data_IF_598700405873
#
_entry.id   IF_598700405873
#
_cell.length_a   1.000
_cell.length_b   1.000
_cell.length_c   1.000
_cell.angle_alpha   90.00
_cell.angle_beta   90.00
_cell.angle_gamma   90.00
#
_symmetry.space_group_name_H-M   'P 1'
#
loop_
_entity.id
_entity.type
_entity.pdbx_description
1 polymer ?
#
# COMPACT_ATOMS: atom_id res chain seq x y z
N UNK A 1 2.14 -55.21 43.96
CA UNK A 1 3.05 -55.31 42.87
C UNK A 1 1.98 -55.79 41.49
N UNK A 2 1.71 -54.82 40.49
CA UNK A 2 1.68 -55.14 39.58
C UNK A 2 2.42 -54.31 38.59
N UNK A 3 3.23 -54.52 37.60
CA UNK A 3 4.16 -53.76 37.27
C UNK A 3 3.78 -53.03 35.54
N UNK A 4 3.61 -51.87 35.64
CA UNK A 4 3.36 -51.10 35.05
C UNK A 4 4.56 -51.12 33.79
N UNK A 5 4.69 -51.21 32.73
CA UNK A 5 5.88 -51.32 31.90
C UNK A 5 6.30 -50.28 31.47
N UNK A 6 8.02 -49.83 31.43
CA UNK A 6 8.37 -48.63 30.65
C UNK A 6 7.94 -48.74 29.39
N UNK A 7 7.54 -47.67 28.08
CA UNK A 7 8.47 -46.89 27.80
C UNK A 7 7.52 -47.29 25.87
N UNK A 8 7.70 -45.90 25.75
CA UNK A 8 7.81 -45.54 24.35
C UNK A 8 7.91 -43.90 24.04
N UNK A 9 8.79 -43.93 24.01
CA UNK A 9 9.27 -42.28 23.36
C UNK A 9 8.09 -41.57 22.93
N UNK A 10 8.19 -40.75 23.14
CA UNK A 10 6.82 -39.74 22.68
C UNK A 10 8.11 -38.65 21.81
N UNK A 11 8.94 -39.23 20.57
CA UNK A 11 9.56 -38.66 19.64
C UNK A 11 8.43 -37.31 19.37
N UNK A 12 8.83 -36.06 19.93
CA UNK A 12 8.10 -34.64 19.30
C UNK A 12 8.50 -34.83 18.30
N UNK A 13 7.65 -35.05 17.25
CA UNK A 13 7.43 -34.35 15.98
C UNK A 13 7.28 -32.68 15.44
N UNK A 14 8.89 -33.02 15.32
CA UNK A 14 9.27 -31.13 15.15
C UNK A 14 7.89 -30.82 14.22
N UNK A 15 7.44 -30.40 14.56
CA UNK A 15 6.08 -29.68 13.79
C UNK A 15 6.77 -28.54 13.16
N UNK A 16 7.12 -28.61 11.72
CA UNK A 16 7.46 -27.42 10.88
C UNK A 16 6.45 -26.35 11.10
N UNK A 17 7.30 -25.14 11.73
CA UNK A 17 6.83 -24.07 12.21
C UNK A 17 6.13 -23.99 10.95
N UNK A 18 4.88 -22.93 11.21
CA UNK A 18 4.09 -22.38 10.48
C UNK A 18 5.18 -20.89 9.50
N UNK A 19 5.03 -20.14 9.02
CA UNK A 19 5.88 -19.31 8.45
C UNK A 19 4.67 -18.04 8.21
N UNK A 20 5.12 -16.80 8.51
CA UNK A 20 4.35 -15.76 8.60
C UNK A 20 4.46 -15.19 6.73
N UNK A 21 3.43 -15.02 6.01
CA UNK A 21 2.99 -14.88 4.65
C UNK A 21 4.11 -13.66 4.54
N UNK A 22 3.60 -12.58 5.54
CA UNK A 22 4.21 -11.13 5.09
C UNK A 22 5.78 -10.70 5.86
N UNK A 23 5.90 -11.38 6.98
CA UNK A 23 7.33 -11.35 7.52
C UNK A 23 8.43 -12.66 7.78
N UNK A 24 7.98 -13.63 6.98
CA UNK A 24 8.22 -14.62 7.10
C UNK A 24 8.98 -15.69 8.34
N UNK A 25 8.86 -14.38 9.29
CA UNK A 25 8.90 -15.52 10.72
C UNK A 25 8.29 -16.32 11.02
N UNK A 26 8.81 -17.48 11.40
CA UNK A 26 8.27 -18.88 12.01
C UNK A 26 7.42 -19.01 13.29
N UNK A 27 6.59 -19.82 13.93
CA UNK A 27 5.87 -19.84 14.41
C UNK A 27 4.96 -21.11 14.84
N UNK A 28 3.76 -20.99 16.00
CA UNK A 28 3.28 -22.19 16.05
C UNK A 28 1.84 -21.43 15.24
N UNK A 29 1.44 -22.64 14.35
CA UNK A 29 0.48 -22.49 13.51
C UNK A 29 -0.94 -21.85 13.97
N UNK A 30 -0.98 -22.05 15.61
CA UNK A 30 -2.40 -22.01 16.03
C UNK A 30 -2.45 -19.60 16.75
N UNK A 31 -1.18 -19.56 16.64
CA UNK A 31 -0.56 -18.43 16.74
C UNK A 31 -1.17 -17.19 15.60
N UNK A 32 -1.30 -17.95 14.46
CA UNK A 32 -1.58 -17.14 13.14
C UNK A 32 -2.98 -16.84 12.62
N UNK A 33 -3.12 -15.31 12.27
CA UNK A 33 -4.50 -15.01 11.95
C UNK A 33 -4.58 -14.89 10.56
N UNK A 34 -6.01 -15.42 9.97
CA UNK A 34 -5.85 -15.17 8.68
C UNK A 34 -6.77 -13.91 8.34
N UNK A 35 -5.62 -13.24 7.07
CA UNK A 35 -5.99 -11.91 7.27
C UNK A 35 -6.87 -11.73 5.75
N UNK A 36 -8.02 -11.10 6.16
CA UNK A 36 -8.64 -10.75 4.42
C UNK A 36 -8.43 -9.61 3.78
N UNK A 37 -8.93 -9.40 2.83
CA UNK A 37 -8.95 -7.92 2.06
C UNK A 37 -9.56 -6.79 2.45
N UNK A 38 -9.89 -5.71 2.20
CA UNK A 38 -11.35 -5.14 2.13
C UNK A 38 -12.75 -5.58 1.73
N UNK A 39 -12.44 -6.79 1.05
CA UNK A 39 -13.91 -7.26 0.43
C UNK A 39 -13.99 -8.57 1.35
N UNK A 40 -13.33 -9.00 1.98
CA UNK A 40 -13.22 -10.39 3.08
C UNK A 40 -12.81 -11.46 2.14
N UNK A 41 -12.00 -11.51 1.57
CA UNK A 41 -11.49 -12.61 0.56
C UNK A 41 -10.34 -13.03 1.20
N UNK A 42 -9.45 -14.42 1.34
CA UNK A 42 -8.69 -14.68 2.21
C UNK A 42 -7.45 -14.04 1.36
N UNK A 43 -6.29 -13.52 1.96
CA UNK A 43 -5.08 -12.47 1.71
C UNK A 43 -4.04 -13.16 2.35
N UNK A 44 -3.96 -14.32 2.80
CA UNK A 44 -2.52 -14.84 3.80
C UNK A 44 -2.80 -14.95 5.58
N UNK A 45 -2.03 -15.33 6.18
CA UNK A 45 -2.06 -15.75 7.21
C UNK A 45 -0.36 -14.80 7.84
N UNK A 46 -1.07 -13.43 9.11
CA UNK A 46 0.02 -12.92 9.31
C UNK A 46 -0.18 -13.83 11.02
N UNK A 47 0.98 -13.09 11.47
CA UNK A 47 1.55 -13.49 13.33
C UNK A 47 1.21 -12.30 14.09
N UNK A 48 0.85 -12.39 15.48
CA UNK A 48 0.68 -11.46 15.90
C UNK A 48 1.05 -10.08 16.43
N UNK A 49 2.56 -10.12 15.76
CA UNK A 49 2.96 -8.92 15.52
C UNK A 49 2.78 -8.01 14.08
N UNK A 50 2.55 -9.12 13.23
CA UNK A 50 2.06 -8.44 12.08
C UNK A 50 0.99 -7.80 12.10
N UNK A 51 -0.18 -8.44 12.75
CA UNK A 51 -1.90 -8.33 12.96
C UNK A 51 -1.43 -6.33 13.71
N UNK A 52 -0.48 -6.70 14.78
CA UNK A 52 -0.69 -5.82 15.77
C UNK A 52 -0.33 -4.36 14.96
N UNK A 53 0.52 -4.73 14.13
CA UNK A 53 1.25 -3.48 13.37
C UNK A 53 0.71 -2.59 12.50
N UNK A 54 0.15 -3.49 11.79
CA UNK A 54 -1.24 -3.20 10.70
C UNK A 54 -2.33 -2.75 11.43
N UNK A 55 -3.14 -3.29 12.43
CA UNK A 55 -4.32 -2.32 13.12
C UNK A 55 -3.69 -1.18 13.60
N UNK A 56 -2.26 -0.99 14.14
CA UNK A 56 -2.10 0.33 14.58
C UNK A 56 -1.29 1.03 13.47
N UNK A 57 -1.05 0.98 12.55
CA UNK A 57 -0.77 2.12 10.90
C UNK A 57 -2.62 2.21 10.54
N UNK A 58 -3.72 0.71 10.95
CA UNK A 58 -5.28 0.96 10.15
C UNK A 58 -5.40 2.32 10.97
N UNK A 59 -5.74 2.35 12.27
CA UNK A 59 -6.17 3.63 13.13
C UNK A 59 -6.24 4.33 12.83
N UNK A 60 -4.76 4.88 11.43
CA UNK A 60 -4.76 6.09 11.18
C UNK A 60 -4.98 6.26 9.87
N UNK A 61 -5.98 5.27 9.03
CA UNK A 61 -6.39 5.25 7.63
C UNK A 61 -7.85 5.55 7.74
N UNK A 62 -8.17 6.89 6.61
CA UNK A 62 -9.28 7.58 6.38
C UNK A 62 -9.82 6.98 5.24
N UNK A 63 -11.31 6.73 5.51
CA UNK A 63 -11.52 5.65 3.93
C UNK A 63 -13.02 6.66 3.99
N UNK A 64 -13.03 6.59 2.41
CA UNK A 64 -14.68 6.80 1.98
C UNK A 64 -15.43 5.47 1.83
N UNK A 65 -16.28 4.96 2.13
CA UNK A 65 -17.33 4.14 1.53
C UNK A 65 -18.39 4.20 0.75
N UNK A 66 -18.29 3.90 -0.64
CA UNK A 66 -19.35 3.65 -1.25
C UNK A 66 -20.11 2.48 -1.72
N UNK A 67 -21.46 2.50 -1.31
CA UNK A 67 -21.89 0.84 -1.32
C UNK A 67 -21.80 0.17 -2.43
N UNK A 68 -21.32 -0.50 -2.46
CA UNK A 68 -21.00 -2.11 -3.57
C UNK A 68 -19.56 -1.52 -4.09
N UNK A 69 -19.05 -0.59 -3.71
CA UNK A 69 -17.67 -0.45 -4.01
C UNK A 69 -16.28 -0.56 -3.01
N UNK A 70 -15.23 -1.24 -3.47
CA UNK A 70 -14.32 -1.04 -2.30
C UNK A 70 -13.85 0.53 -1.57
N UNK A 71 -13.29 0.72 -0.31
CA UNK A 71 -12.94 1.35 0.44
C UNK A 71 -11.95 2.12 -0.31
N UNK A 72 -12.29 3.99 -0.90
CA UNK A 72 -11.72 5.22 -1.11
C UNK A 72 -10.40 5.20 -0.21
N UNK A 73 -9.15 5.33 -0.09
CA UNK A 73 -8.53 5.92 1.00
C UNK A 73 -8.65 7.74 1.02
N UNK A 74 -8.49 8.47 1.73
CA UNK A 74 -9.01 9.56 2.11
C UNK A 74 -7.35 10.58 2.23
N UNK A 75 -6.99 11.26 1.62
CA UNK A 75 -5.59 12.00 2.01
C UNK A 75 -5.57 12.63 3.38
N UNK A 76 -4.19 12.77 4.05
CA UNK A 76 -4.35 13.55 5.25
C UNK A 76 -4.75 14.71 5.13
N UNK A 77 -5.20 15.39 6.52
CA UNK A 77 -5.92 16.53 5.85
C UNK A 77 -4.85 17.84 5.96
N UNK A 78 -4.72 19.04 4.46
CA UNK A 78 -3.37 20.01 4.21
C UNK A 78 -2.21 19.15 3.90
N UNK A 79 -2.91 18.08 3.15
CA UNK A 79 -1.40 17.10 2.32
C UNK A 79 -1.91 17.39 0.82
N UNK A 80 -3.49 17.51 0.19
CA UNK A 80 -3.67 17.52 -0.51
C UNK A 80 -3.32 18.56 -1.74
N UNK A 81 -2.68 18.10 -2.51
CA UNK A 81 -2.15 18.81 -3.91
C UNK A 81 -2.60 18.36 -5.37
N UNK A 82 -3.28 19.50 -6.06
CA UNK A 82 -3.53 19.18 -7.42
C UNK A 82 -2.71 19.16 -8.46
N UNK A 83 -2.54 18.24 -9.21
CA UNK A 83 -1.55 17.89 -10.30
C UNK A 83 -2.65 17.79 -11.40
N UNK A 84 -1.94 18.73 -12.95
CA UNK A 84 -2.31 18.92 -13.84
C UNK A 84 -1.69 17.39 -14.92
N UNK A 85 -2.42 17.10 -15.78
CA UNK A 85 -1.74 15.89 -16.42
C UNK A 85 -0.69 16.84 -17.62
N UNK A 86 0.36 16.56 -17.76
CA UNK A 86 1.14 17.20 -18.98
C UNK A 86 2.58 16.29 -19.61
N UNK A 87 2.67 16.99 -20.91
CA UNK A 87 4.03 15.69 -21.61
C UNK A 87 5.56 15.40 -20.47
N UNK A 88 5.35 16.50 -19.72
CA UNK A 88 6.64 16.17 -18.74
C UNK A 88 6.42 16.87 -17.41
N UNK A 89 5.65 16.12 -16.67
CA UNK A 89 5.05 16.48 -15.36
C UNK A 89 5.82 16.47 -14.18
N UNK A 90 7.01 16.07 -14.69
CA UNK A 90 7.85 15.48 -13.58
C UNK A 90 8.35 16.65 -12.38
N UNK A 91 9.09 17.97 -12.54
CA UNK A 91 9.38 19.04 -12.38
C UNK A 91 7.66 19.23 -11.43
N UNK A 92 6.86 19.49 -11.96
CA UNK A 92 5.74 19.86 -10.96
C UNK A 92 5.80 18.94 -10.03
N UNK A 93 5.49 17.54 -10.02
CA UNK A 93 5.55 16.47 -9.17
C UNK A 93 6.38 16.67 -7.72
N UNK A 94 7.54 16.76 -8.45
CA UNK A 94 8.59 16.35 -7.84
C UNK A 94 8.74 17.97 -6.45
N UNK A 95 8.26 18.68 -6.86
CA UNK A 95 8.28 19.77 -6.30
C UNK A 95 6.99 19.60 -5.04
N UNK A 96 6.36 18.91 -5.79
CA UNK A 96 5.07 18.33 -4.62
C UNK A 96 5.54 17.42 -3.76
N UNK A 97 6.22 16.71 -4.22
CA UNK A 97 6.40 15.45 -3.43
C UNK A 97 7.67 15.78 -2.58
N UNK A 98 8.53 16.63 -2.61
CA UNK A 98 9.67 17.04 -2.29
C UNK A 98 8.99 17.88 -1.28
N UNK A 99 8.35 18.64 -0.75
CA UNK A 99 7.70 19.88 -0.11
C UNK A 99 6.65 18.71 0.94
N UNK A 100 6.58 17.38 0.40
CA UNK A 100 6.00 16.58 1.59
C UNK A 100 6.64 15.60 2.27
N UNK A 101 8.61 15.33 1.35
CA UNK A 101 9.38 14.82 2.37
C UNK A 101 9.42 14.18 3.73
N UNK A 102 9.45 15.71 4.34
CA UNK A 102 9.65 15.31 6.00
C UNK A 102 8.45 15.27 6.49
N UNK A 103 7.30 14.91 6.05
CA UNK A 103 5.93 14.32 6.55
C UNK A 103 5.64 12.69 6.13
N UNK A 104 6.45 12.32 5.31
CA UNK A 104 6.78 10.59 4.85
C UNK A 104 7.34 10.37 5.89
N UNK A 105 6.30 9.24 6.48
CA UNK A 105 7.10 8.24 7.37
C UNK A 105 6.92 6.81 6.94
N UNK A 106 8.74 6.26 7.39
CA UNK A 106 8.49 4.55 7.11
C UNK A 106 7.68 3.82 7.69
N UNK A 107 7.39 2.57 6.58
CA UNK A 107 6.58 1.81 7.33
C UNK A 107 7.34 0.43 7.36
N UNK A 108 7.25 -0.03 8.09
CA UNK A 108 7.82 -1.76 8.58
C UNK A 108 6.98 -2.92 6.76
N UNK A 109 8.35 -3.49 6.68
CA UNK A 109 7.76 -3.95 5.86
C UNK A 109 7.01 -5.27 5.45
N UNK A 110 6.78 -5.74 6.81
CA UNK A 110 5.95 -6.64 7.09
C UNK A 110 4.34 -5.56 6.93
N UNK A 111 4.37 -4.72 7.61
CA UNK A 111 3.31 -3.67 7.73
C UNK A 111 2.77 -3.16 6.17
N UNK A 112 3.77 -2.47 5.64
CA UNK A 112 3.39 -2.75 4.26
C UNK A 112 2.50 -3.61 3.10
N UNK A 113 3.42 -4.90 3.37
CA UNK A 113 2.89 -6.20 2.76
C UNK A 113 1.12 -6.67 3.13
N UNK A 114 0.96 -6.52 5.01
CA UNK A 114 -0.18 -6.59 5.42
C UNK A 114 -1.62 -5.72 4.84
N UNK A 115 -0.55 -4.49 4.72
CA UNK A 115 -1.64 -3.41 4.24
C UNK A 115 -2.07 -3.24 2.85
N UNK A 116 -1.11 -3.48 1.97
CA UNK A 116 -1.76 -3.80 0.46
C UNK A 116 -2.36 -5.08 0.61
N UNK A 117 -2.36 -5.77 1.35
CA UNK A 117 -3.93 -7.33 1.26
C UNK A 117 -4.76 -6.73 1.96
N UNK A 118 -4.66 -5.94 3.21
CA UNK A 118 -6.02 -5.80 3.61
C UNK A 118 -6.64 -4.43 2.79
N UNK A 119 -6.28 -3.87 2.19
CA UNK A 119 -6.65 -2.71 0.97
C UNK A 119 -7.06 -2.71 -0.10
N UNK A 120 -6.91 -4.62 -0.21
CA UNK A 120 -7.19 -4.53 -1.65
C UNK A 120 -6.49 -4.27 -2.62
N UNK A 121 -5.03 -4.09 -2.06
CA UNK A 121 -4.45 -3.08 -3.19
C UNK A 121 -3.90 -4.00 -4.33
N UNK A 122 -3.49 -3.65 -5.19
CA UNK A 122 -2.97 -4.85 -6.53
C UNK A 122 -1.28 -4.27 -6.16
N UNK A 123 -0.94 -5.09 -6.74
CA UNK A 123 0.52 -4.67 -6.78
C UNK A 123 0.71 -3.98 -8.11
N UNK A 124 1.02 -2.76 -8.02
CA UNK A 124 1.08 -1.64 -9.00
C UNK A 124 2.63 -1.73 -10.02
N UNK A 125 3.29 -2.57 -9.37
CA UNK A 125 4.16 -2.48 -10.18
C UNK A 125 5.67 -3.49 -8.94
N UNK A 126 6.89 -3.54 -9.46
CA UNK A 126 7.87 -4.40 -8.97
C UNK A 126 8.13 -2.99 -7.55
N UNK A 127 8.48 -3.47 -6.14
CA UNK A 127 9.17 -2.70 -5.55
C UNK A 127 10.62 -2.35 -6.09
N UNK A 128 10.12 -1.01 -5.80
CA UNK A 128 11.69 0.08 -6.49
C UNK A 128 12.06 0.27 -5.13
N UNK A 129 14.06 -0.57 -5.06
CA UNK A 129 14.76 -0.19 -4.07
C UNK A 129 15.45 1.27 -4.21
N UNK A 130 15.73 1.79 -3.35
CA UNK A 130 15.95 3.20 -3.38
C UNK A 130 17.17 3.31 -2.37
N UNK A 131 17.99 4.24 -2.81
CA UNK A 131 19.87 4.09 -1.88
C UNK A 131 19.81 4.97 -1.01
N UNK A 132 18.28 6.11 -0.54
CA UNK A 132 18.31 7.09 0.18
C UNK A 132 16.82 7.61 -0.12
N UNK A 133 16.52 8.75 1.18
CA UNK A 133 15.70 9.23 1.00
C UNK A 133 15.47 10.53 0.04
N UNK A 134 16.61 11.06 -0.46
CA UNK A 134 16.57 11.79 -1.91
C UNK A 134 15.63 11.10 -2.99
N UNK A 135 16.49 9.77 -3.35
CA UNK A 135 16.25 8.80 -3.83
C UNK A 135 14.98 8.07 -4.17
N UNK A 136 14.42 8.18 -2.92
CA UNK A 136 12.89 7.61 -2.57
C UNK A 136 11.98 8.82 -3.20
N UNK A 137 12.13 10.23 -3.08
CA UNK A 137 11.80 11.33 -3.37
C UNK A 137 11.48 11.21 -5.18
N UNK A 138 12.78 11.11 -5.48
CA UNK A 138 12.72 11.17 -6.91
C UNK A 138 12.24 9.79 -7.59
N UNK A 139 11.99 9.14 -7.18
CA UNK A 139 11.42 7.81 -7.74
C UNK A 139 9.98 7.56 -7.50
N UNK A 140 9.48 8.19 -6.81
CA UNK A 140 8.49 8.66 -6.24
C UNK A 140 7.66 9.83 -7.29
N UNK A 141 8.35 10.76 -7.55
CA UNK A 141 8.01 11.74 -8.15
C UNK A 141 8.40 10.94 -9.75
N UNK A 142 8.89 10.26 -10.46
CA UNK A 142 9.16 9.79 -11.47
C UNK A 142 7.79 8.72 -11.64
N UNK A 143 7.23 8.18 -10.92
CA UNK A 143 5.83 6.96 -10.63
C UNK A 143 5.10 7.86 -10.83
N UNK A 144 4.86 8.67 -10.49
CA UNK A 144 3.29 9.65 -10.57
C UNK A 144 3.61 10.42 -11.39
N UNK A 145 4.81 11.14 -12.26
CA UNK A 145 4.82 11.82 -13.19
C UNK A 145 4.50 10.73 -14.70
N UNK A 146 5.02 9.57 -14.17
CA UNK A 146 4.72 8.75 -15.63
C UNK A 146 2.90 8.25 -15.79
N UNK A 147 2.43 8.09 -14.87
CA UNK A 147 0.84 8.43 -14.84
C UNK A 147 0.53 9.26 -15.46
N UNK A 148 0.71 10.33 -14.93
CA UNK A 148 -0.06 11.49 -15.54
C UNK A 148 0.83 11.96 -16.66
N UNK A 149 1.70 11.36 -17.55
CA UNK A 149 1.74 11.50 -18.70
C UNK A 149 1.59 10.39 -19.47
N UNK A 150 1.31 9.56 -19.25
CA UNK A 150 0.56 8.51 -19.62
C UNK A 150 -1.28 9.05 -19.99
N UNK A 151 -1.84 9.45 -18.87
CA UNK A 151 -3.20 10.27 -19.10
C UNK A 151 -2.85 11.02 -20.48
N UNK A 152 -2.01 12.55 -20.50
CA UNK A 152 -2.12 13.68 -21.05
C UNK A 152 -1.85 12.76 -22.49
N UNK A 153 -1.18 11.58 -22.52
CA UNK A 153 -1.12 11.12 -24.38
C UNK A 153 -2.31 10.51 -24.70
N UNK A 154 -3.37 9.80 -23.91
CA UNK A 154 -4.10 9.10 -23.91
C UNK A 154 -5.08 9.71 -24.49
N UNK A 155 -5.70 11.32 -23.57
CA UNK A 155 -6.72 12.32 -23.77
C UNK A 155 -6.15 13.16 -25.60
N UNK A 156 -4.71 13.30 -25.65
CA UNK A 156 -4.28 13.89 -26.70
C UNK A 156 -4.70 13.24 -27.61
N UNK A 157 -4.70 11.96 -27.75
CA UNK A 157 -4.64 11.18 -28.79
C UNK A 157 -5.89 10.62 -29.06
N UNK A 158 -6.85 10.15 -28.20
CA UNK A 158 -8.50 9.61 -27.69
C UNK A 158 -9.39 10.21 -27.18
N UNK A 159 -8.99 11.47 -27.02
CA UNK A 159 -10.60 12.40 -26.21
C UNK A 159 -10.65 13.65 -26.56
N UNK A 160 -10.04 13.73 -27.70
CA UNK A 160 -10.78 15.60 -28.29
C UNK A 160 -9.59 16.62 -27.68
N UNK A 161 -9.20 16.62 -26.52
CA UNK A 161 -7.91 17.54 -25.69
C UNK A 161 -9.34 18.10 -24.38
N UNK A 162 -10.45 17.24 -23.95
CA UNK A 162 -11.28 17.82 -22.82
C UNK A 162 -10.54 16.54 -21.39
N UNK A 163 -9.92 17.31 -20.29
CA UNK A 163 -9.62 16.70 -19.43
C UNK A 163 -10.72 16.79 -18.23
N UNK A 164 -11.70 15.46 -18.35
CA UNK A 164 -12.34 15.52 -17.32
C UNK A 164 -12.04 14.86 -16.42
N UNK A 165 -10.69 14.87 -16.17
CA UNK A 165 -9.79 13.75 -14.90
C UNK A 165 -9.30 15.16 -13.87
N UNK A 166 -9.52 15.24 -12.58
CA UNK A 166 -8.36 15.65 -11.74
C UNK A 166 -7.46 14.42 -11.09
N UNK A 167 -6.14 14.85 -11.14
CA UNK A 167 -4.88 14.49 -10.54
C UNK A 167 -4.96 15.12 -9.01
N UNK A 168 -5.22 14.66 -7.50
CA UNK A 168 -4.56 14.73 -6.49
C UNK A 168 -3.51 14.08 -5.80
N UNK A 169 -2.70 14.79 -5.58
CA UNK A 169 -0.87 13.64 -4.70
C UNK A 169 -1.50 14.36 -3.19
N UNK A 170 -1.60 13.71 -2.30
CA UNK A 170 -1.58 13.92 -0.98
C UNK A 170 -0.97 12.84 -0.08
N UNK A 171 -0.33 12.77 1.28
CA UNK A 171 -0.29 11.84 2.08
C UNK A 171 -1.22 10.99 2.49
N UNK A 172 -1.10 9.60 3.32
CA UNK A 172 -2.39 9.05 4.04
C UNK A 172 -1.82 8.22 4.74
N UNK A 173 -2.46 8.04 5.83
CA UNK A 173 -2.12 7.27 7.07
C UNK A 173 -0.86 8.13 7.96
N UNK A 174 -1.47 9.21 8.19
CA UNK A 174 -0.92 9.82 8.96
C UNK A 174 0.88 10.38 8.23
N UNK A 175 0.83 10.15 6.95
CA UNK A 175 2.49 10.19 6.54
C UNK A 175 2.87 8.80 5.58
N UNK A 176 2.14 7.91 6.15
CA UNK A 176 2.98 6.40 6.03
C UNK A 176 2.62 6.08 4.73
N UNK A 177 2.61 6.68 4.15
CA UNK A 177 2.39 7.00 2.36
C UNK A 177 2.12 7.62 1.57
N UNK A 178 2.41 7.84 -0.07
CA UNK A 178 1.51 9.14 -0.69
C UNK A 178 0.63 8.51 -1.78
N UNK A 179 -0.27 9.17 -1.74
CA UNK A 179 -1.51 8.76 -2.22
C UNK A 179 -1.71 9.88 -3.68
N UNK A 180 -1.79 9.33 -4.94
CA UNK A 180 -2.28 9.58 -6.38
C UNK A 180 -3.46 9.37 -6.20
N UNK A 181 -4.33 10.27 -6.39
CA UNK A 181 -6.29 10.13 -6.69
C UNK A 181 -6.02 10.36 -8.06
N UNK A 182 -6.88 9.75 -8.41
CA UNK A 182 -7.45 10.26 -10.16
C UNK A 182 -9.33 10.29 -9.56
N UNK A 183 -10.03 11.75 -10.20
CA UNK A 183 -11.21 11.54 -9.99
C UNK A 183 -11.82 12.28 -11.07
N UNK A 184 -13.01 12.17 -11.29
CA UNK A 184 -13.73 12.90 -12.61
C UNK A 184 -14.15 14.71 -12.08
N UNK A 185 -13.92 15.35 -12.50
CA UNK A 185 -14.64 16.43 -12.49
C UNK A 185 -15.88 16.88 -11.57
N UNK A 186 -16.72 15.71 -11.35
CA UNK A 186 -17.67 15.91 -10.30
C UNK A 186 -17.26 15.03 -9.01
N UNK A 187 -16.18 14.54 -9.16
CA UNK A 187 -15.44 14.38 -7.82
C UNK A 187 -16.27 12.56 -7.63
N UNK A 188 -16.36 12.02 -9.16
CA UNK A 188 -16.40 10.34 -8.85
C UNK A 188 -14.93 9.87 -8.67
N UNK A 189 -14.36 9.01 -8.06
CA UNK A 189 -13.43 8.19 -7.89
C UNK A 189 -13.15 6.97 -9.29
N UNK A 190 -12.14 7.60 -9.52
CA UNK A 190 -11.72 6.58 -10.78
C UNK A 190 -10.30 5.65 -10.68
N UNK A 191 -9.71 6.01 -9.72
CA UNK A 191 -8.47 4.97 -9.37
C UNK A 191 -7.44 5.76 -8.62
N UNK A 192 -6.96 4.94 -7.35
CA UNK A 192 -6.03 5.37 -6.52
C UNK A 192 -4.34 4.61 -6.64
N UNK A 193 -3.04 5.67 -6.53
CA UNK A 193 -2.47 4.79 -6.59
C UNK A 193 -1.49 5.08 -5.36
N UNK A 194 -1.30 3.99 -3.94
CA UNK A 194 -0.40 4.02 -3.61
C UNK A 194 0.82 3.41 -3.43
N UNK A 195 1.44 4.70 -2.62
CA UNK A 195 3.27 4.42 -2.50
C UNK A 195 3.71 3.99 -0.92
N UNK A 196 3.95 3.28 -0.47
CA UNK A 196 4.17 3.45 1.10
C UNK A 196 5.67 2.89 0.95
N UNK A 197 6.23 3.73 1.79
CA UNK A 197 7.80 4.11 1.43
C UNK A 197 8.63 3.02 3.08
N UNK A 198 9.25 2.23 2.95
CA UNK A 198 9.67 1.25 3.65
C UNK A 198 10.85 2.00 4.48
N UNK A 199 11.22 1.00 5.40
CA UNK A 199 12.50 1.84 6.35
C UNK A 199 13.87 1.07 5.85
N UNK A 200 14.10 0.91 4.63
CA UNK A 200 15.14 0.97 3.89
C UNK A 200 14.84 1.78 2.75
N UNK A 201 14.20 2.83 2.48
CA UNK A 201 13.97 3.56 1.45
C UNK A 201 13.33 2.99 0.16
N UNK A 202 12.79 2.06 0.09
CA UNK A 202 12.23 0.77 -0.85
C UNK A 202 10.67 1.60 -1.12
N UNK A 203 10.29 1.83 -2.10
CA UNK A 203 8.71 1.95 -3.03
C UNK A 203 8.20 0.96 -2.78
N UNK A 204 7.02 0.56 -2.51
CA UNK A 204 6.06 -0.10 -2.67
C UNK A 204 4.87 0.35 -3.75
N UNK A 205 4.72 0.30 -4.99
CA UNK A 205 3.75 0.80 -5.61
C UNK A 205 2.47 0.26 -5.64
N UNK A 206 1.45 0.75 -5.65
CA UNK A 206 0.02 -0.56 -4.98
C UNK A 206 -0.96 0.40 -5.98
N UNK A 207 -2.13 -0.52 -6.42
CA UNK A 207 -2.86 0.47 -7.45
C UNK A 207 -4.40 -0.32 -6.80
N UNK A 208 -5.26 0.57 -6.62
CA UNK A 208 -6.69 0.72 -6.55
C UNK A 208 -7.54 0.81 -7.52
N UNK A 209 -8.44 0.08 -8.37
CA UNK A 209 -8.73 0.42 -9.48
C UNK A 209 -10.63 -0.09 -9.01
N UNK A 210 -11.43 0.88 -9.77
CA UNK A 210 -13.17 0.61 -10.09
C UNK A 210 -12.70 -0.68 -10.32
N UNK A 211 -13.29 -2.08 -10.09
CA UNK A 211 -14.11 -2.95 -11.14
C UNK A 211 -15.57 -2.77 -11.71
#
# INVERSE_FOLDING_TARGET
MRLFRRGASAKARRAVPYKCDFCEKAGDPASFTERNDALGRPGGYACPVCVERYDAFAANLRWERVPGQRPWLRPDAGTEHLLMAGRAPFNAVHAVIDGLRYRIKDVPRATARVAVVGLDLHGGGRVARCESRDDTVRTLSRMIAMELARHHESVTTLGGGHEWVRYTVGLFGDGHGVLLSRTTTEGEWLAQYCFLVEFDDSVHPCVAWHS
#
